data_IF_175707253195
#
_entry.id   IF_175707253195
#
_cell.length_a   1.000
_cell.length_b   1.000
_cell.length_c   1.000
_cell.angle_alpha   90.00
_cell.angle_beta   90.00
_cell.angle_gamma   90.00
#
_symmetry.space_group_name_H-M   'P 1'
#
loop_
_entity.id
_entity.type
_entity.pdbx_description
1 polymer ?
#
# COMPACT_ATOMS: atom_id res chain seq x y z
N UNK A 1 -25.20 4.32 3.91
CA UNK A 1 -25.56 4.20 2.34
C UNK A 1 -25.32 5.99 1.81
N UNK A 2 -24.97 5.72 1.01
CA UNK A 2 -24.63 7.24 -0.28
C UNK A 2 -25.87 7.17 -1.04
N UNK A 3 -26.83 8.07 -1.24
CA UNK A 3 -27.73 8.16 -2.54
C UNK A 3 -26.74 8.95 -3.45
N UNK A 4 -27.22 9.01 -5.07
CA UNK A 4 -27.02 9.65 -6.60
C UNK A 4 -27.04 11.20 -6.10
N UNK A 5 -28.10 11.62 -5.25
CA UNK A 5 -28.08 12.88 -4.89
C UNK A 5 -27.33 13.69 -3.47
N UNK A 6 -26.78 12.71 -3.00
CA UNK A 6 -25.08 12.91 -2.14
C UNK A 6 -26.14 12.90 -0.57
N UNK A 7 -27.60 12.13 -0.07
CA UNK A 7 -27.83 12.23 0.79
C UNK A 7 -26.90 11.39 1.20
N UNK A 8 -26.71 11.36 2.73
CA UNK A 8 -25.52 9.73 3.63
C UNK A 8 -26.40 9.65 4.60
N UNK A 9 -26.42 8.41 4.97
CA UNK A 9 -27.22 8.12 6.30
C UNK A 9 -25.81 6.79 6.33
N UNK A 10 -24.62 7.56 7.51
CA UNK A 10 -23.86 6.61 8.38
C UNK A 10 -24.84 5.87 9.64
N UNK A 11 -24.71 4.17 9.35
CA UNK A 11 -25.00 3.36 10.49
C UNK A 11 -24.02 2.66 11.70
N UNK A 12 -22.58 3.17 10.97
CA UNK A 12 -21.26 2.24 11.95
C UNK A 12 -20.57 3.27 11.63
N UNK A 13 -20.32 4.60 12.04
CA UNK A 13 -19.36 5.54 12.26
C UNK A 13 -17.83 4.79 12.39
N UNK A 14 -17.81 3.69 13.31
CA UNK A 14 -16.31 3.23 13.70
C UNK A 14 -15.78 2.25 12.58
N UNK A 15 -16.56 2.03 12.17
CA UNK A 15 -16.97 1.01 10.49
C UNK A 15 -16.29 1.99 9.81
N UNK A 16 -16.25 3.08 8.97
CA UNK A 16 -16.18 3.63 8.41
C UNK A 16 -14.40 3.12 7.63
N UNK A 17 -14.52 3.16 5.94
CA UNK A 17 -12.52 3.12 5.23
C UNK A 17 -12.10 4.68 5.72
N UNK A 18 -10.87 4.48 6.58
CA UNK A 18 -10.50 5.81 6.62
C UNK A 18 -10.22 6.98 5.45
N UNK A 19 -10.00 6.48 4.46
CA UNK A 19 -9.85 7.41 3.58
C UNK A 19 -11.48 8.08 2.24
N UNK A 20 -12.77 7.99 3.57
CA UNK A 20 -13.96 7.88 3.07
C UNK A 20 -14.51 9.13 4.09
N UNK A 21 -14.60 10.17 3.67
CA UNK A 21 -15.22 11.22 4.35
C UNK A 21 -16.80 11.83 4.01
N UNK A 22 -17.42 11.51 4.78
CA UNK A 22 -19.28 11.54 4.49
C UNK A 22 -19.78 12.31 5.75
N UNK A 23 -20.83 12.47 5.49
CA UNK A 23 -21.35 13.55 6.24
C UNK A 23 -22.77 13.69 6.20
N UNK A 24 -23.54 13.08 7.00
CA UNK A 24 -25.03 13.34 7.42
C UNK A 24 -25.39 14.89 7.56
N UNK A 25 -25.97 15.17 6.13
CA UNK A 25 -26.29 16.74 6.23
C UNK A 25 -27.59 16.87 5.06
N UNK A 26 -28.39 17.86 5.63
CA UNK A 26 -29.26 18.38 3.89
C UNK A 26 -28.73 19.76 3.20
N UNK A 27 -27.57 19.78 3.55
CA UNK A 27 -26.72 21.30 3.06
C UNK A 27 -26.11 21.02 1.57
N UNK A 28 -26.23 21.79 0.38
CA UNK A 28 -26.75 21.65 -1.15
C UNK A 28 -24.86 20.71 -1.18
N UNK A 29 -23.76 21.97 -0.19
CA UNK A 29 -22.59 21.56 -0.36
C UNK A 29 -22.03 20.18 0.26
N UNK A 30 -22.67 20.15 1.44
CA UNK A 30 -22.56 18.60 2.02
C UNK A 30 -22.35 17.66 1.39
N UNK A 31 -23.45 17.69 0.06
CA UNK A 31 -24.17 16.98 -0.63
C UNK A 31 -23.72 16.36 -1.75
N UNK A 32 -23.06 17.53 -2.21
CA UNK A 32 -21.75 17.35 -3.32
C UNK A 32 -20.78 16.79 -2.99
N UNK A 33 -19.94 17.15 -1.56
CA UNK A 33 -18.74 17.05 -1.03
C UNK A 33 -19.07 15.16 -0.75
N UNK A 34 -20.44 14.66 -0.39
CA UNK A 34 -20.31 13.38 -0.23
C UNK A 34 -20.40 12.42 -1.35
N UNK A 35 -20.91 12.92 -2.56
CA UNK A 35 -20.56 12.40 -3.91
C UNK A 35 -19.52 12.58 -4.27
N UNK A 36 -18.64 13.37 -4.13
CA UNK A 36 -17.68 13.25 -4.41
C UNK A 36 -16.19 12.81 -4.04
N UNK A 37 -16.55 12.79 -2.45
CA UNK A 37 -15.84 11.78 -1.35
C UNK A 37 -15.80 10.20 -1.46
N UNK A 38 -16.99 10.17 -1.91
CA UNK A 38 -17.17 8.63 -1.96
C UNK A 38 -17.01 7.96 -3.74
N UNK A 39 -17.11 8.46 -4.78
CA UNK A 39 -16.50 8.73 -6.07
C UNK A 39 -15.24 8.48 -5.91
N UNK A 40 -13.89 9.02 -4.95
CA UNK A 40 -12.87 9.32 -5.30
C UNK A 40 -12.32 8.56 -4.19
N UNK A 41 -13.27 7.72 -3.51
CA UNK A 41 -12.92 6.41 -2.63
C UNK A 41 -12.93 5.44 -3.26
N UNK A 42 -14.01 5.02 -4.21
CA UNK A 42 -14.35 4.18 -5.03
C UNK A 42 -13.30 3.97 -6.21
N UNK A 43 -13.33 4.87 -7.36
CA UNK A 43 -11.89 5.46 -8.24
C UNK A 43 -10.63 4.87 -7.19
N UNK A 44 -10.07 5.33 -6.28
CA UNK A 44 -8.84 4.70 -5.57
C UNK A 44 -8.68 3.11 -5.30
N UNK A 45 -9.53 2.57 -6.01
CA UNK A 45 -9.85 1.20 -5.46
C UNK A 45 -9.57 0.22 -6.83
N UNK A 46 -9.25 1.19 -7.95
CA UNK A 46 -9.09 1.21 -9.03
C UNK A 46 -7.52 1.28 -9.69
N UNK A 47 -6.83 0.37 -10.60
CA UNK A 47 -5.57 0.70 -10.97
C UNK A 47 -4.76 2.24 -11.24
N UNK A 48 -3.91 2.52 -10.53
CA UNK A 48 -3.52 3.75 -11.09
C UNK A 48 -3.22 4.46 -12.21
N UNK A 49 -3.45 5.52 -12.69
CA UNK A 49 -3.24 5.95 -14.44
C UNK A 49 -2.16 5.91 -14.80
N UNK A 50 -1.22 5.90 -13.89
CA UNK A 50 0.33 6.25 -14.41
C UNK A 50 1.49 4.78 -13.93
N UNK A 51 0.63 3.95 -13.97
CA UNK A 51 1.06 2.30 -13.93
C UNK A 51 1.09 1.65 -14.96
N UNK A 52 2.34 0.91 -15.18
CA UNK A 52 2.70 0.39 -16.83
C UNK A 52 1.38 -0.70 -16.79
N UNK A 53 1.33 -0.38 -18.12
CA UNK A 53 0.31 -1.35 -18.89
C UNK A 53 -1.34 -0.89 -18.06
N UNK A 54 -1.54 0.34 -17.57
CA UNK A 54 -2.94 0.67 -16.98
C UNK A 54 -4.23 0.33 -18.33
N UNK A 55 -3.56 1.05 -19.24
CA UNK A 55 -4.40 1.07 -20.41
C UNK A 55 -5.11 -0.13 -21.21
N UNK A 56 -3.80 -1.28 -21.38
CA UNK A 56 -4.31 -2.05 -21.46
C UNK A 56 -4.92 -3.20 -20.41
N UNK A 57 -4.84 -3.00 -19.56
CA UNK A 57 -5.58 -3.21 -18.58
C UNK A 57 -7.12 -3.19 -18.62
N UNK A 58 -7.03 -1.77 -18.35
CA UNK A 58 -8.61 -1.27 -18.09
C UNK A 58 -9.09 -1.34 -19.98
N UNK A 59 -8.28 -1.41 -20.79
CA UNK A 59 -8.59 -1.68 -22.30
C UNK A 59 -9.70 -3.36 -22.43
N UNK A 60 -8.74 -4.16 -21.74
CA UNK A 60 -9.37 -5.57 -21.65
C UNK A 60 -10.58 -5.73 -20.82
N UNK A 61 -11.02 -4.62 -20.09
CA UNK A 61 -11.91 -4.85 -19.23
C UNK A 61 -13.13 -4.18 -19.88
N UNK A 62 -12.93 -3.95 -21.12
CA UNK A 62 -14.21 -2.74 -22.08
C UNK A 62 -14.35 -1.11 -21.09
N UNK A 63 -13.38 -1.05 -20.55
CA UNK A 63 -13.08 0.22 -19.74
C UNK A 63 -12.52 1.02 -20.80
N UNK A 64 -12.86 1.89 -21.38
CA UNK A 64 -12.50 2.64 -22.30
C UNK A 64 -11.82 3.81 -21.19
N UNK A 65 -10.39 5.02 -21.82
CA UNK A 65 -10.05 5.26 -20.75
C UNK A 65 -10.67 6.77 -20.14
N UNK A 66 -11.24 6.16 -18.85
CA UNK A 66 -12.11 6.89 -18.14
C UNK A 66 -11.15 7.84 -17.42
N UNK A 67 -11.13 9.54 -17.78
CA UNK A 67 -10.40 10.28 -17.18
C UNK A 67 -11.03 10.30 -15.97
N UNK A 68 -12.42 10.64 -15.73
CA UNK A 68 -12.80 11.49 -14.16
C UNK A 68 -12.74 10.49 -13.12
N UNK A 69 -12.80 10.72 -12.06
CA UNK A 69 -12.93 9.85 -10.45
C UNK A 69 -14.47 9.02 -10.69
N UNK A 70 -15.70 10.09 -11.35
CA UNK A 70 -16.90 8.89 -11.33
C UNK A 70 -16.39 8.39 -12.65
N UNK A 71 -15.91 8.03 -13.79
CA UNK A 71 -16.17 7.19 -14.56
C UNK A 71 -15.17 5.66 -13.78
N UNK A 72 -14.15 6.30 -13.53
CA UNK A 72 -13.05 4.93 -12.24
C UNK A 72 -14.28 4.36 -11.47
N UNK A 73 -14.98 5.39 -10.61
CA UNK A 73 -16.02 5.03 -9.42
C UNK A 73 -16.85 3.95 -10.10
N UNK A 74 -17.05 3.92 -11.51
CA UNK A 74 -18.20 3.02 -12.00
C UNK A 74 -17.81 1.77 -12.19
N UNK A 75 -16.58 1.72 -12.66
CA UNK A 75 -15.64 0.69 -13.07
C UNK A 75 -15.50 -0.13 -12.15
N UNK A 76 -14.91 0.63 -10.33
CA UNK A 76 -14.99 0.02 -9.56
C UNK A 76 -16.27 -0.47 -9.03
N UNK A 77 -17.29 -0.44 -8.85
CA UNK A 77 -18.60 -0.81 -8.77
C UNK A 77 -19.35 -1.85 -8.94
N UNK A 78 -18.63 -1.43 -10.64
CA UNK A 78 -19.09 -3.28 -11.29
C UNK A 78 -18.60 -4.26 -10.95
N UNK A 79 -17.21 -4.01 -10.03
CA UNK A 79 -16.96 -5.30 -8.70
C UNK A 79 -16.78 -5.36 -7.68
N UNK A 80 -18.13 -4.69 -6.82
CA UNK A 80 -18.42 -3.94 -5.86
C UNK A 80 -17.11 -2.88 -4.81
N UNK A 81 -16.06 -2.69 -5.48
CA UNK A 81 -14.77 -1.82 -4.84
C UNK A 81 -14.07 -2.97 -4.01
N UNK A 82 -13.83 -4.38 -4.71
CA UNK A 82 -13.50 -5.50 -3.64
C UNK A 82 -11.89 -5.15 -4.15
N UNK A 83 -11.13 -5.36 -2.61
CA UNK A 83 -9.94 -5.00 -2.74
C UNK A 83 -9.11 -6.31 -2.14
N UNK A 84 -7.84 -6.36 -2.24
CA UNK A 84 -7.22 -7.49 -1.48
C UNK A 84 -6.43 -6.79 0.03
N UNK A 85 -6.77 -5.43 -0.30
CA UNK A 85 -6.01 -5.02 1.33
C UNK A 85 -6.99 -4.37 2.27
N UNK A 86 -7.86 -4.53 1.91
CA UNK A 86 -8.78 -4.51 2.82
C UNK A 86 -9.72 -5.57 3.04
N UNK A 87 -11.64 -4.73 3.78
CA UNK A 87 -12.97 -6.03 3.93
C UNK A 87 -14.09 -4.44 3.24
N UNK A 88 -13.70 -3.97 2.82
CA UNK A 88 -14.56 -2.64 2.78
C UNK A 88 -14.72 -3.23 1.24
N UNK A 89 -15.98 -2.50 1.15
CA UNK A 89 -17.02 -3.08 -0.39
C UNK A 89 -18.01 -2.38 -0.55
N UNK A 90 -18.52 -2.05 -1.51
CA UNK A 90 -20.19 -1.39 -2.00
C UNK A 90 -20.89 -2.32 -2.86
N UNK A 91 -22.21 -2.16 -2.59
CA UNK A 91 -23.45 -2.63 -3.09
C UNK A 91 -24.48 -1.72 -3.86
N UNK A 92 -25.23 -1.65 -4.58
CA UNK A 92 -26.48 -1.30 -5.08
C UNK A 92 -27.64 -1.85 -3.42
N UNK A 93 -28.32 -0.60 -3.74
CA UNK A 93 -29.61 -1.25 -2.36
C UNK A 93 -30.48 -2.31 -2.68
N UNK A 94 -30.99 -2.68 -3.89
CA UNK A 94 -31.35 -3.57 -4.24
C UNK A 94 -31.00 -4.81 -4.69
N UNK A 95 -29.45 -4.94 -4.06
CA UNK A 95 -28.11 -6.26 -4.27
C UNK A 95 -28.62 -6.95 -3.14
N UNK A 96 -29.57 -8.14 -3.43
CA UNK A 96 -28.96 -9.08 -2.26
C UNK A 96 -27.98 -10.12 -2.31
N UNK A 97 -26.72 -9.67 -2.25
CA UNK A 97 -25.62 -9.82 -2.07
C UNK A 97 -24.71 -9.61 -0.25
N UNK A 98 -23.80 -10.89 -0.09
CA UNK A 98 -22.97 -10.47 0.92
C UNK A 98 -21.99 -10.61 0.92
N UNK A 99 -20.68 -10.18 1.99
CA UNK A 99 -19.86 -9.74 1.58
C UNK A 99 -18.77 -11.79 1.10
N UNK A 100 -19.35 -12.35 2.08
CA UNK A 100 -18.93 -13.83 2.43
C UNK A 100 -19.43 -14.23 0.89
N UNK A 101 -19.98 -14.39 0.17
CA UNK A 101 -19.91 -14.65 -1.23
C UNK A 101 -19.56 -14.33 -2.31
N UNK A 102 -18.72 -13.35 -2.28
CA UNK A 102 -17.68 -12.34 -2.90
C UNK A 102 -16.35 -11.76 -2.60
N UNK A 103 -16.35 -12.20 -1.56
CA UNK A 103 -14.61 -11.34 -1.14
C UNK A 103 -13.77 -11.83 -1.80
N UNK A 104 -12.28 -11.64 -2.05
CA UNK A 104 -11.35 -12.26 -2.74
C UNK A 104 -10.49 -13.30 -1.97
N UNK A 105 -10.32 -13.24 -0.74
CA UNK A 105 -9.56 -14.01 0.15
C UNK A 105 -9.93 -15.44 -0.35
N UNK A 106 -11.43 -15.62 0.08
CA UNK A 106 -11.97 -17.13 -0.41
C UNK A 106 -12.36 -17.09 -2.11
N UNK A 107 -12.47 -16.31 -2.66
CA UNK A 107 -12.94 -16.41 -4.06
C UNK A 107 -12.15 -16.08 -4.99
N UNK A 108 -11.79 -16.87 -5.39
CA UNK A 108 -11.07 -16.36 -7.10
C UNK A 108 -11.87 -14.83 -7.39
N UNK A 109 -10.76 -13.67 -7.98
CA UNK A 109 -12.05 -12.44 -8.78
C UNK A 109 -12.46 -13.49 -10.21
N UNK A 110 -11.76 -13.98 -10.37
CA UNK A 110 -13.11 -15.03 -11.43
C UNK A 110 -13.93 -15.27 -11.19
N UNK A 111 -13.78 -15.78 -10.35
CA UNK A 111 -15.59 -16.45 -9.67
C UNK A 111 -16.64 -15.17 -9.31
N UNK A 112 -16.11 -14.35 -9.29
CA UNK A 112 -17.08 -12.79 -8.48
C UNK A 112 -17.46 -11.58 -9.62
N UNK A 113 -16.15 -11.97 -10.81
CA UNK A 113 -16.29 -11.30 -11.91
C UNK A 113 -17.41 -12.04 -13.31
N UNK A 114 -17.41 -13.52 -13.12
CA UNK A 114 -18.10 -13.91 -13.69
C UNK A 114 -19.58 -14.31 -13.01
N UNK A 115 -19.76 -14.12 -11.37
CA UNK A 115 -21.16 -13.83 -10.93
C UNK A 115 -21.67 -12.55 -11.67
N UNK A 116 -20.86 -11.47 -11.36
CA UNK A 116 -21.20 -10.42 -11.58
C UNK A 116 -22.41 -10.20 -12.86
N UNK A 117 -21.19 -10.68 -14.05
CA UNK A 117 -21.36 -11.06 -15.30
C UNK A 117 -22.79 -11.73 -15.98
N UNK A 118 -22.95 -12.70 -15.02
CA UNK A 118 -23.97 -13.63 -15.38
C UNK A 118 -25.46 -13.22 -14.65
N UNK A 119 -25.33 -12.14 -13.74
CA UNK A 119 -26.24 -11.23 -13.18
C UNK A 119 -26.65 -9.58 -13.74
N UNK A 120 -26.17 -9.58 -14.96
CA UNK A 120 -26.28 -8.79 -15.81
C UNK A 120 -25.31 -7.43 -16.21
N UNK A 121 -24.27 -7.13 -15.71
CA UNK A 121 -23.51 -6.38 -15.81
C UNK A 121 -22.80 -6.67 -17.09
N UNK A 122 -23.05 -6.05 -17.62
CA UNK A 122 -21.90 -5.81 -18.88
C UNK A 122 -20.55 -5.67 -19.08
N UNK A 123 -19.57 -6.87 -18.46
CA UNK A 123 -18.41 -6.89 -18.95
C UNK A 123 -17.87 -7.90 -19.67
N UNK A 124 -17.56 -7.88 -20.80
CA UNK A 124 -16.85 -8.47 -22.01
C UNK A 124 -15.69 -8.80 -21.25
N UNK A 125 -15.19 -9.97 -20.61
CA UNK A 125 -13.89 -10.63 -19.96
C UNK A 125 -13.69 -11.59 -20.63
N UNK A 126 -12.40 -11.43 -21.56
CA UNK A 126 -11.80 -12.35 -22.13
C UNK A 126 -10.81 -13.34 -21.58
N UNK A 127 -10.31 -12.62 -20.41
CA UNK A 127 -9.04 -13.33 -19.55
C UNK A 127 -9.33 -12.44 -18.14
N UNK A 128 -10.35 -13.13 -17.27
CA UNK A 128 -10.60 -13.16 -15.70
C UNK A 128 -9.39 -13.37 -14.86
N UNK A 129 -8.69 -14.03 -15.02
CA UNK A 129 -7.56 -14.43 -14.38
C UNK A 129 -6.34 -13.25 -13.83
N UNK A 130 -6.26 -12.60 -14.91
CA UNK A 130 -5.17 -11.40 -14.56
C UNK A 130 -5.88 -10.43 -14.11
N UNK A 131 -6.83 -10.11 -14.75
CA UNK A 131 -7.42 -8.26 -14.15
C UNK A 131 -7.90 -8.06 -13.00
N UNK A 132 -8.31 -8.76 -12.35
CA UNK A 132 -8.72 -8.68 -11.03
C UNK A 132 -8.05 -8.45 -9.75
N UNK A 133 -6.75 -9.48 -10.00
CA UNK A 133 -6.20 -9.15 -9.23
C UNK A 133 -5.29 -8.15 -9.60
N UNK A 134 -5.09 -7.66 -10.48
CA UNK A 134 -4.26 -6.45 -10.76
C UNK A 134 -5.38 -5.04 -10.52
N UNK A 135 -6.46 -5.09 -10.41
CA UNK A 135 -7.11 -3.86 -10.41
C UNK A 135 -7.00 -3.11 -9.55
N UNK A 136 -7.00 -3.35 -8.08
CA UNK A 136 -6.93 -2.78 -6.71
C UNK A 136 -5.43 -2.70 -6.28
N UNK A 137 -4.10 -3.07 -7.35
CA UNK A 137 -2.57 -2.77 -6.88
C UNK A 137 -2.33 -1.48 -7.15
N UNK A 138 -1.79 -0.78 -6.19
CA UNK A 138 -1.22 0.64 -6.18
C UNK A 138 0.13 0.65 -6.80
N UNK A 139 0.75 2.18 -7.31
CA UNK A 139 2.43 1.59 -7.76
C UNK A 139 2.57 1.88 -9.22
N UNK A 140 3.71 2.02 -9.76
CA UNK A 140 3.92 2.24 -10.88
C UNK A 140 4.21 0.95 -11.71
N UNK A 141 5.01 0.50 -11.46
CA UNK A 141 5.49 -1.03 -11.73
C UNK A 141 4.21 -2.03 -12.32
N UNK A 142 4.93 -3.57 -12.92
CA UNK A 142 4.18 -4.23 -13.65
C UNK A 142 3.60 -5.11 -12.19
N UNK A 143 3.09 -5.61 -12.04
CA UNK A 143 2.91 -6.30 -10.48
C UNK A 143 1.07 -7.08 -10.97
N UNK A 144 0.86 -8.31 -10.52
CA UNK A 144 0.04 -9.04 -10.16
C UNK A 144 0.02 -10.09 -8.86
N UNK A 145 -1.07 -10.09 -8.25
CA UNK A 145 -1.44 -10.99 -7.73
C UNK A 145 -1.63 -12.14 -8.07
N UNK A 146 -0.67 -13.44 -7.26
CA UNK A 146 -0.76 -14.67 -7.96
C UNK A 146 -1.26 -15.60 -6.90
N UNK A 147 -2.53 -16.64 -6.70
CA UNK A 147 -3.10 -17.65 -5.60
C UNK A 147 -2.23 -18.52 -5.96
N UNK A 148 -1.66 -18.94 -4.87
CA UNK A 148 -0.90 -20.49 -4.00
C UNK A 148 -2.04 -20.87 -3.40
N UNK A 149 -1.55 -22.26 -3.23
CA UNK A 149 -2.12 -23.20 -2.28
C UNK A 149 -2.26 -22.33 -0.86
N UNK A 150 -1.27 -21.64 -0.47
CA UNK A 150 -1.32 -21.05 1.31
C UNK A 150 -1.27 -19.78 0.96
N UNK A 151 -2.11 -18.88 0.02
CA UNK A 151 -2.74 -17.67 -0.07
C UNK A 151 -2.39 -16.80 -1.33
N UNK A 152 -1.76 -16.17 -1.26
CA UNK A 152 -1.93 -14.68 -2.08
C UNK A 152 0.20 -14.44 -1.85
N UNK A 153 0.46 -13.98 -3.79
CA UNK A 153 1.86 -13.43 -3.72
C UNK A 153 1.35 -12.46 -4.25
N UNK A 154 1.89 -11.25 -4.52
CA UNK A 154 2.56 -10.22 -5.06
C UNK A 154 3.86 -10.45 -5.99
N UNK A 155 3.29 -10.70 -7.52
CA UNK A 155 4.87 -10.74 -8.32
C UNK A 155 4.91 -9.18 -8.98
N UNK A 156 5.96 -8.94 -8.62
CA UNK A 156 6.67 -7.47 -9.57
C UNK A 156 7.58 -7.83 -10.55
N UNK A 157 7.48 -7.21 -11.79
CA UNK A 157 8.25 -6.83 -12.73
C UNK A 157 9.03 -5.35 -12.60
N UNK A 158 9.94 -5.13 -12.31
CA UNK A 158 10.65 -3.65 -12.78
C UNK A 158 12.04 -4.11 -12.84
N UNK A 159 12.32 -4.76 -13.79
CA UNK A 159 13.72 -5.20 -14.18
C UNK A 159 14.60 -6.05 -12.81
N UNK A 160 15.91 -6.51 -13.38
CA UNK A 160 16.51 -6.90 -12.81
C UNK A 160 17.18 -6.48 -11.34
N UNK A 161 17.55 -5.45 -11.86
CA UNK A 161 18.08 -3.90 -10.87
C UNK A 161 17.22 -4.24 -9.70
N UNK A 162 15.66 -3.85 -9.89
CA UNK A 162 14.58 -3.21 -8.99
C UNK A 162 14.37 -4.34 -8.19
N UNK A 163 14.42 -5.55 -8.65
CA UNK A 163 13.75 -6.92 -7.68
C UNK A 163 15.24 -7.79 -7.08
N UNK A 164 16.54 -7.31 -7.92
CA UNK A 164 17.71 -7.25 -6.64
C UNK A 164 18.00 -6.46 -5.40
N UNK A 165 17.83 -5.35 -5.45
CA UNK A 165 17.66 -3.95 -4.55
C UNK A 165 16.10 -4.21 -3.53
N UNK A 166 15.44 -4.84 -3.99
CA UNK A 166 14.17 -4.92 -3.00
C UNK A 166 14.23 -6.43 -2.41
N UNK A 167 14.82 -7.46 -3.23
CA UNK A 167 15.01 -8.50 -2.22
C UNK A 167 16.76 -8.27 -1.42
N UNK A 168 17.32 -7.36 -1.22
CA UNK A 168 18.40 -7.12 -1.21
C UNK A 168 18.09 -6.31 0.34
N UNK A 169 17.29 -5.16 -0.05
CA UNK A 169 16.57 -4.63 1.21
C UNK A 169 15.88 -5.49 2.16
N UNK A 170 14.77 -5.79 1.70
CA UNK A 170 14.58 -7.33 2.55
C UNK A 170 15.17 -8.18 3.49
N UNK A 171 16.21 -8.25 3.02
CA UNK A 171 17.09 -9.27 3.73
C UNK A 171 18.05 -8.42 4.61
N UNK A 172 18.68 -7.72 4.33
CA UNK A 172 18.75 -6.58 5.49
C UNK A 172 18.18 -6.02 6.66
N UNK A 173 16.85 -5.92 6.28
CA UNK A 173 15.71 -5.33 7.81
C UNK A 173 15.67 -6.08 8.37
N UNK A 174 15.60 -7.77 7.67
CA UNK A 174 15.52 -8.65 8.52
C UNK A 174 16.70 -8.72 9.63
N UNK A 175 17.49 -7.97 9.80
CA UNK A 175 18.55 -7.92 11.08
C UNK A 175 18.58 -6.99 11.72
N UNK A 176 16.91 -6.62 11.93
CA UNK A 176 16.48 -5.37 12.59
C UNK A 176 15.14 -5.61 13.18
N UNK A 177 14.81 -5.27 14.73
CA UNK A 177 13.63 -5.39 14.83
C UNK A 177 12.89 -4.38 14.49
N UNK A 178 12.43 -5.13 13.43
CA UNK A 178 10.93 -4.57 12.47
C UNK A 178 10.16 -5.29 12.14
N UNK A 179 9.02 -5.11 11.73
CA UNK A 179 8.05 -6.09 11.07
C UNK A 179 8.17 -5.33 9.77
N UNK A 180 8.48 -6.00 8.68
CA UNK A 180 8.35 -5.94 7.20
C UNK A 180 7.82 -7.53 6.06
N UNK A 181 7.52 -7.08 5.15
CA UNK A 181 7.46 -7.62 4.40
C UNK A 181 8.70 -8.60 3.68
N UNK A 182 8.60 -9.72 3.47
CA UNK A 182 9.71 -11.12 2.80
C UNK A 182 9.70 -10.98 1.28
N UNK A 183 11.05 -10.34 0.96
CA UNK A 183 10.80 -10.83 -1.06
C UNK A 183 11.74 -11.59 -0.78
N UNK A 184 11.58 -12.41 -1.99
CA UNK A 184 12.05 -13.62 -2.83
C UNK A 184 12.43 -13.36 -4.44
N UNK A 185 13.16 -13.44 -4.92
CA UNK A 185 13.46 -13.31 -6.62
C UNK A 185 12.75 -14.88 -7.01
N UNK A 186 11.94 -14.58 -8.33
CA UNK A 186 11.98 -15.34 -8.76
C UNK A 186 11.64 -15.20 -10.57
N UNK A 187 10.78 -16.05 -10.96
CA UNK A 187 10.98 -15.97 -12.49
C UNK A 187 9.17 -15.78 -12.85
N UNK A 188 8.63 -14.77 -13.84
CA UNK A 188 7.27 -14.91 -14.65
C UNK A 188 7.95 -15.21 -16.12
N UNK A 189 7.72 -15.73 -16.56
CA UNK A 189 7.69 -15.89 -18.50
C UNK A 189 9.17 -15.61 -18.63
N UNK A 190 10.06 -16.32 -17.93
CA UNK A 190 11.82 -15.76 -18.42
C UNK A 190 12.26 -14.76 -17.41
N UNK A 191 11.24 -13.82 -17.14
CA UNK A 191 11.49 -12.29 -16.88
C UNK A 191 11.98 -12.29 -15.32
N UNK A 192 12.95 -11.50 -14.59
CA UNK A 192 12.93 -12.02 -13.11
C UNK A 192 11.92 -11.22 -12.28
N UNK A 193 11.39 -11.43 -11.27
CA UNK A 193 10.43 -10.58 -10.58
C UNK A 193 10.52 -10.87 -8.96
N UNK A 194 10.20 -10.01 -8.08
CA UNK A 194 10.37 -9.90 -6.48
C UNK A 194 8.76 -10.52 -6.39
N UNK A 195 9.05 -11.41 -5.19
CA UNK A 195 7.95 -12.07 -5.04
C UNK A 195 8.01 -11.73 -3.40
N UNK A 196 6.29 -11.56 -2.68
CA UNK A 196 6.18 -11.40 -1.48
C UNK A 196 4.74 -11.77 -0.99
N UNK A 197 4.61 -12.54 -0.05
CA UNK A 197 3.27 -12.72 0.60
C UNK A 197 2.57 -11.46 0.74
N UNK A 198 1.01 -11.93 0.62
CA UNK A 198 0.20 -10.63 0.97
C UNK A 198 0.44 -10.67 2.68
N UNK A 199 0.08 -9.32 3.25
CA UNK A 199 0.19 -8.89 4.84
C UNK A 199 -0.99 -9.15 5.22
N UNK A 200 -2.30 -8.58 4.05
CA UNK A 200 -3.72 -8.38 4.63
C UNK A 200 -4.35 -10.10 4.31
N UNK A 201 -5.66 -9.85 5.15
CA UNK A 201 -6.55 -10.68 5.24
C UNK A 201 -7.95 -10.48 5.85
N UNK A 202 -9.08 -11.40 5.83
CA UNK A 202 -10.15 -11.22 6.36
C UNK A 202 -9.71 -10.29 7.82
N UNK A 203 -9.10 -10.52 8.76
CA UNK A 203 -8.49 -10.21 9.31
C UNK A 203 -7.72 -8.67 10.02
N UNK A 204 -7.10 -8.65 8.72
CA UNK A 204 -6.22 -7.68 8.88
C UNK A 204 -6.50 -6.46 7.19
N UNK A 205 -6.46 -5.86 7.59
CA UNK A 205 -6.88 -4.43 6.45
C UNK A 205 -5.33 -3.62 5.83
N UNK A 206 -4.59 -2.78 5.74
CA UNK A 206 -3.90 -2.07 5.18
C UNK A 206 -4.48 -1.13 4.79
N UNK A 207 -3.95 0.19 5.70
CA UNK A 207 -4.46 1.74 5.23
C UNK A 207 -3.19 2.70 5.10
N UNK A 208 -2.97 3.37 4.11
CA UNK A 208 -2.00 3.71 4.10
C UNK A 208 -1.59 5.18 4.37
N UNK A 209 -0.69 5.62 4.52
CA UNK A 209 -0.54 7.00 5.60
C UNK A 209 -1.29 7.98 4.61
N UNK A 210 -1.94 7.82 3.41
CA UNK A 210 -2.59 9.17 3.04
C UNK A 210 -3.92 8.57 3.16
N UNK A 211 -4.62 7.87 3.21
CA UNK A 211 -5.81 7.50 3.56
C UNK A 211 -6.38 7.73 5.25
N UNK A 212 -5.29 7.60 6.29
CA UNK A 212 -5.00 7.41 7.53
C UNK A 212 -4.98 9.50 7.99
N UNK A 213 -4.14 9.99 7.04
CA UNK A 213 -3.96 11.35 6.97
C UNK A 213 -5.11 12.23 6.82
N UNK A 214 -6.07 11.80 5.49
CA UNK A 214 -7.68 12.03 5.22
C UNK A 214 -8.70 12.08 6.76
N UNK A 215 -8.23 10.88 7.39
CA UNK A 215 -8.85 10.73 8.40
C UNK A 215 -8.53 11.69 9.84
N UNK A 216 -7.63 11.56 9.76
CA UNK A 216 -6.77 12.59 11.34
C UNK A 216 -7.33 14.40 10.97
N UNK A 217 -7.22 14.41 9.93
CA UNK A 217 -7.32 15.73 9.34
C UNK A 217 -8.70 16.33 9.98
N UNK A 218 -9.68 15.15 9.45
CA UNK A 218 -11.59 15.34 9.41
C UNK A 218 -11.57 15.30 11.59
N UNK A 219 -10.59 14.77 11.57
CA UNK A 219 -10.96 14.70 13.19
C UNK A 219 -9.91 16.36 14.08
N UNK A 220 -9.68 16.81 13.08
CA UNK A 220 -8.27 17.96 13.80
C UNK A 220 -7.24 17.32 14.71
N UNK A 221 -6.75 16.54 14.28
CA UNK A 221 -5.64 15.37 14.51
C UNK A 221 -4.46 15.85 13.87
N UNK A 222 -3.53 16.00 14.74
CA UNK A 222 -1.79 15.57 14.25
C UNK A 222 -1.86 14.19 13.67
N UNK A 223 -1.59 13.40 12.56
CA UNK A 223 -1.32 12.75 11.68
C UNK A 223 -0.40 11.91 12.60
N UNK A 224 1.06 12.45 12.40
CA UNK A 224 2.19 12.18 12.74
C UNK A 224 2.26 12.02 14.32
N UNK A 225 1.44 12.36 15.33
CA UNK A 225 1.47 12.33 16.98
C UNK A 225 0.50 11.09 16.72
N UNK A 226 -0.26 10.97 16.43
CA UNK A 226 -1.04 9.66 16.36
C UNK A 226 -0.49 8.72 16.04
N UNK A 227 0.38 8.52 14.66
CA UNK A 227 1.04 7.19 14.81
C UNK A 227 2.07 7.36 15.53
N UNK A 228 2.77 8.08 16.31
CA UNK A 228 3.61 8.21 17.05
C UNK A 228 3.36 7.68 18.66
N UNK A 229 2.22 8.32 19.00
CA UNK A 229 1.31 7.82 20.39
C UNK A 229 1.12 6.34 19.45
N UNK A 230 0.81 5.41 18.39
CA UNK A 230 0.34 4.09 18.28
C UNK A 230 1.25 3.06 18.36
N UNK A 231 2.96 3.65 17.65
CA UNK A 231 3.60 2.45 17.07
C UNK A 231 5.16 3.41 16.66
N UNK A 232 5.80 4.31 17.62
CA UNK A 232 6.65 5.29 17.44
C UNK A 232 8.05 4.03 16.80
N UNK A 233 8.37 2.79 17.18
CA UNK A 233 9.28 1.93 17.33
C UNK A 233 9.45 1.46 16.08
N UNK A 234 8.59 1.45 15.25
CA UNK A 234 7.92 0.87 13.77
C UNK A 234 8.34 2.36 12.80
N UNK A 235 8.02 3.41 13.07
CA UNK A 235 8.29 4.89 12.74
C UNK A 235 9.89 4.79 12.79
N UNK A 236 10.09 4.99 13.88
CA UNK A 236 11.58 5.13 13.73
C UNK A 236 12.52 4.06 12.75
N UNK A 237 12.20 2.80 13.53
CA UNK A 237 13.05 1.90 12.49
C UNK A 237 12.98 1.59 10.91
N UNK A 238 11.60 2.69 10.64
CA UNK A 238 11.53 2.48 9.15
C UNK A 238 12.21 3.98 8.64
N UNK A 239 12.39 4.93 9.36
CA UNK A 239 13.28 6.08 8.89
C UNK A 239 14.82 5.48 8.80
N UNK A 240 14.93 4.82 10.19
CA UNK A 240 16.79 4.38 10.24
C UNK A 240 16.63 3.13 9.01
N UNK A 241 16.21 2.14 8.83
CA UNK A 241 16.22 1.20 7.61
C UNK A 241 16.06 2.18 6.07
N UNK A 242 14.95 2.91 5.93
CA UNK A 242 15.44 3.40 4.74
C UNK A 242 16.32 4.25 4.13
N UNK A 243 17.34 5.02 5.48
CA UNK A 243 18.18 5.75 5.31
C UNK A 243 19.81 4.42 4.94
N UNK A 244 19.81 3.49 5.88
CA UNK A 244 21.03 2.38 5.83
C UNK A 244 20.65 2.07 3.86
N UNK A 245 19.45 1.56 3.51
CA UNK A 245 19.21 0.76 2.31
C UNK A 245 19.10 2.28 1.35
N UNK A 246 19.05 3.16 1.90
CA UNK A 246 19.06 4.11 0.98
C UNK A 246 17.58 3.83 -0.17
N UNK A 247 16.50 3.83 0.67
CA UNK A 247 15.29 3.94 -0.26
C UNK A 247 14.85 5.16 -0.06
N UNK A 248 14.55 5.73 -1.45
CA UNK A 248 14.36 6.87 -1.60
C UNK A 248 12.25 7.20 -2.11
N UNK A 249 11.85 6.57 -1.89
CA UNK A 249 10.42 6.30 -1.89
C UNK A 249 9.52 5.91 -1.06
N UNK A 250 10.07 6.41 0.42
CA UNK A 250 9.04 5.90 1.29
C UNK A 250 7.67 7.14 1.13
N UNK A 251 7.07 7.53 -0.08
CA UNK A 251 5.71 8.13 -0.40
C UNK A 251 4.82 7.89 0.83
N UNK A 252 3.18 8.52 0.82
CA UNK A 252 2.53 8.48 1.83
C UNK A 252 1.72 6.81 1.47
N UNK A 253 1.80 6.72 -0.10
CA UNK A 253 1.33 5.15 -0.47
C UNK A 253 2.01 3.72 -0.11
N UNK A 254 2.94 3.97 0.48
CA UNK A 254 4.35 3.37 0.80
C UNK A 254 4.65 2.97 1.95
N UNK A 255 3.91 3.41 2.78
CA UNK A 255 3.77 3.47 4.16
C UNK A 255 2.22 3.79 5.14
N UNK A 256 2.06 3.16 5.89
CA UNK A 256 0.35 3.52 6.94
C UNK A 256 0.51 2.41 7.97
N UNK A 257 -0.39 1.72 8.46
CA UNK A 257 -1.29 1.23 9.67
C UNK A 257 -1.72 -0.48 9.21
N UNK A 258 -1.54 -1.34 9.91
CA UNK A 258 -2.31 -2.22 10.12
C UNK A 258 -3.41 -1.99 10.75
N UNK A 259 -4.45 -2.58 10.42
CA UNK A 259 -5.97 -2.22 11.02
C UNK A 259 -6.59 -3.71 11.05
N UNK A 260 -6.97 -4.11 12.63
CA UNK A 260 -7.69 -5.03 12.96
C UNK A 260 -9.38 -5.12 12.05
N UNK A 261 -9.90 -5.88 11.36
CA UNK A 261 -11.50 -5.43 11.06
C UNK A 261 -12.07 -6.00 11.64
N UNK A 262 -11.99 -6.26 12.94
CA UNK A 262 -12.90 -7.04 13.79
C UNK A 262 -13.44 -5.33 14.78
N UNK A 263 -12.29 -4.60 15.00
CA UNK A 263 -12.63 -3.48 15.91
C UNK A 263 -12.35 -1.72 14.29
N UNK A 264 -11.97 -2.35 13.54
CA UNK A 264 -11.66 -1.23 12.52
C UNK A 264 -10.62 -0.15 13.14
N UNK A 265 -9.79 -0.67 14.51
CA UNK A 265 -8.64 -0.24 14.91
C UNK A 265 -7.13 -0.42 14.61
N UNK A 266 -6.44 0.68 14.36
CA UNK A 266 -4.85 0.23 13.81
C UNK A 266 -4.43 -0.17 15.39
N UNK A 267 -3.45 -0.96 14.79
CA UNK A 267 -2.81 -1.84 15.61
C UNK A 267 -1.39 -1.65 15.41
N UNK A 268 -0.40 -1.42 14.78
CA UNK A 268 1.01 -1.17 14.28
C UNK A 268 0.95 -0.26 12.92
N UNK A 269 2.59 -0.25 12.97
CA UNK A 269 2.43 0.70 11.59
C UNK A 269 2.31 -1.27 10.73
N UNK A 270 2.02 -0.94 9.50
CA UNK A 270 2.12 -2.16 8.25
C UNK A 270 3.81 -2.74 8.07
N UNK A 271 3.96 -3.59 7.80
CA UNK A 271 4.96 -4.31 7.16
C UNK A 271 5.48 -3.11 6.23
N UNK A 272 6.84 -2.85 6.46
CA UNK A 272 7.74 -1.98 5.64
C UNK A 272 7.81 -2.76 4.49
N UNK A 273 7.42 -2.26 3.13
CA UNK A 273 7.35 -2.56 2.12
C UNK A 273 8.17 -1.63 0.93
N UNK A 274 8.06 -1.96 -0.32
CA UNK A 274 8.26 -1.42 -1.60
C UNK A 274 10.02 -0.90 -1.60
N UNK A 275 10.68 -1.47 -1.53
CA UNK A 275 11.96 -1.31 -1.62
C UNK A 275 12.88 -1.55 -2.79
N UNK A 276 12.31 -1.27 -4.34
CA UNK A 276 12.66 -1.31 -5.37
C UNK A 276 13.37 -0.12 -5.91
N UNK A 277 13.48 1.17 -4.99
CA UNK A 277 14.07 2.17 -5.34
C UNK A 277 15.39 2.12 -4.26
N UNK A 278 15.71 1.17 -3.44
CA UNK A 278 16.73 1.43 -2.71
C UNK A 278 18.17 1.29 -3.40
N UNK A 279 19.22 1.87 -2.89
CA UNK A 279 20.95 1.91 -3.73
C UNK A 279 20.63 2.51 -4.82
N UNK A 280 19.70 3.28 -5.27
CA UNK A 280 19.82 3.63 -6.79
C UNK A 280 20.28 4.60 -6.96
N UNK A 281 19.63 6.01 -6.32
CA UNK A 281 20.19 7.48 -6.50
C UNK A 281 21.50 8.16 -5.74
N UNK A 282 21.40 7.36 -4.46
CA UNK A 282 22.21 8.73 -3.53
C UNK A 282 23.17 7.83 -3.21
N UNK A 283 24.32 8.71 -2.95
CA UNK A 283 25.40 7.34 -2.39
C UNK A 283 25.93 8.78 -1.22
N UNK A 284 25.46 9.56 -0.96
CA UNK A 284 25.99 10.53 0.13
C UNK A 284 25.22 10.02 1.30
N UNK A 285 26.13 10.87 2.24
CA UNK A 285 25.95 10.44 3.96
C UNK A 285 24.22 11.20 4.31
N UNK A 286 24.24 12.07 3.36
CA UNK A 286 22.72 12.72 4.49
C UNK A 286 21.64 11.69 3.36
N UNK A 287 21.69 10.80 2.07
CA UNK A 287 20.76 10.19 1.17
C UNK A 287 19.76 11.21 0.57
N UNK A 288 18.46 11.05 0.83
CA UNK A 288 17.13 11.84 0.21
C UNK A 288 16.50 13.36 1.00
N UNK A 289 15.58 13.66 0.63
CA UNK A 289 14.46 14.12 1.47
C UNK A 289 13.90 13.19 1.80
N UNK A 290 14.07 13.40 3.70
CA UNK A 290 12.74 12.08 4.10
C UNK A 290 11.37 12.70 3.94
N UNK A 291 10.62 11.97 3.13
CA UNK A 291 9.64 12.16 2.91
C UNK A 291 8.38 11.47 4.10
N UNK A 292 8.84 10.92 5.14
CA UNK A 292 7.48 10.60 6.15
C UNK A 292 7.79 11.45 7.41
N UNK A 293 8.60 12.32 7.35
CA UNK A 293 8.33 13.71 8.55
C UNK A 293 7.24 14.70 8.47
N UNK A 294 6.55 14.63 7.68
CA UNK A 294 5.32 15.91 7.65
C UNK A 294 5.91 16.91 6.91
N UNK A 295 5.67 18.13 7.58
CA UNK A 295 6.03 19.18 7.43
C UNK A 295 7.47 19.65 7.46
N UNK A 296 8.35 18.85 8.19
CA UNK A 296 9.48 19.00 8.49
C UNK A 296 10.49 18.63 7.47
N UNK A 297 11.34 19.38 6.92
CA UNK A 297 12.11 19.47 5.88
C UNK A 297 13.46 18.67 6.56
N UNK A 298 14.14 17.31 6.57
CA UNK A 298 15.23 17.07 6.87
C UNK A 298 15.25 15.66 5.74
N UNK A 299 16.72 15.76 5.67
CA UNK A 299 17.30 14.21 4.90
C UNK A 299 17.05 12.96 5.48
N UNK A 300 17.07 12.19 4.87
CA UNK A 300 16.96 10.74 5.38
C UNK A 300 18.23 10.80 7.40
N UNK A 301 19.42 11.12 6.61
CA UNK A 301 20.21 10.99 7.89
C UNK A 301 19.56 11.71 8.97
N UNK A 302 19.31 12.79 8.84
CA UNK A 302 18.59 13.71 10.11
C UNK A 302 17.51 13.16 10.53
N UNK A 303 16.59 12.44 9.60
CA UNK A 303 15.32 11.76 10.25
C UNK A 303 15.80 10.47 11.37
N UNK A 304 17.18 9.27 10.37
CA UNK A 304 17.64 8.44 11.10
C UNK A 304 18.21 8.29 12.33
N UNK A 305 18.83 9.52 12.24
CA UNK A 305 19.60 9.85 13.41
C UNK A 305 18.54 10.26 15.28
N UNK A 306 17.27 10.91 14.65
CA UNK A 306 16.33 11.10 15.38
C UNK A 306 15.97 10.21 16.04
N UNK A 307 15.82 9.20 14.57
CA UNK A 307 15.25 8.09 14.91
C UNK A 307 16.15 7.07 15.84
N UNK A 308 17.41 6.99 15.83
CA UNK A 308 18.41 6.38 16.63
C UNK A 308 18.45 6.87 18.71
N UNK A 309 18.26 8.14 18.00
CA UNK A 309 18.06 8.88 19.76
C UNK A 309 16.48 8.44 20.05
N UNK A 310 15.71 7.99 19.48
CA UNK A 310 14.44 7.77 19.86
C UNK A 310 13.93 6.45 20.32
N UNK A 311 14.62 5.43 19.43
CA UNK A 311 14.57 4.20 19.85
C UNK A 311 15.41 2.84 19.53
N UNK A 312 17.35 3.51 19.81
CA UNK A 312 18.06 2.92 18.96
C UNK A 312 18.21 2.14 17.88
N UNK A 313 19.06 1.74 17.50
CA UNK A 313 19.32 0.75 16.33
C UNK A 313 18.29 -0.39 16.10
N UNK A 314 18.51 -1.16 17.31
CA UNK A 314 17.57 -2.10 17.15
C UNK A 314 18.24 -3.45 16.23
N UNK A 315 19.64 -3.43 16.36
CA UNK A 315 20.13 -4.56 15.20
C UNK A 315 20.01 -6.35 16.39
N UNK A 316 19.29 -6.62 15.30
CA UNK A 316 18.95 -8.23 16.22
C UNK A 316 20.28 -9.35 16.03
N UNK A 317 20.79 -8.77 14.50
CA UNK A 317 21.73 -9.78 14.00
C UNK A 317 22.54 -8.92 13.14
N UNK A 318 23.61 -9.02 12.99
CA UNK A 318 24.89 -8.66 11.85
C UNK A 318 24.09 -9.18 10.86
N UNK A 319 24.98 -7.77 10.00
CA UNK A 319 24.41 -7.75 8.44
C UNK A 319 25.63 -8.47 7.57
N UNK A 320 25.72 -9.62 7.62
CA UNK A 320 26.74 -10.58 6.59
C UNK A 320 27.35 -9.85 4.98
N UNK A 321 28.25 -9.55 5.45
CA UNK A 321 28.86 -9.28 3.82
C UNK A 321 28.68 -9.97 2.46
N UNK A 322 28.27 -11.18 2.74
CA UNK A 322 28.18 -11.90 1.68
C UNK A 322 26.95 -11.88 1.42
N UNK A 323 25.96 -10.64 1.84
CA UNK A 323 24.61 -10.51 1.58
C UNK A 323 24.54 -9.54 -0.02
N UNK A 324 25.81 -9.12 0.19
CA UNK A 324 26.13 -8.01 -1.02
C UNK A 324 26.56 -8.63 -2.46
N UNK A 325 26.71 -10.01 -2.53
CA UNK A 325 27.73 -10.60 -3.23
C UNK A 325 27.36 -9.85 -4.24
N UNK A 326 26.20 -9.77 -5.45
CA UNK A 326 25.84 -9.41 -6.49
C UNK A 326 26.53 -7.80 -7.08
N UNK A 327 26.69 -6.75 -5.60
CA UNK A 327 26.74 -5.54 -6.22
C UNK A 327 27.55 -4.69 -5.97
N UNK A 328 29.15 -4.61 -6.67
CA UNK A 328 30.08 -3.74 -6.19
C UNK A 328 30.23 -2.01 -6.00
N UNK A 329 29.24 -1.79 -4.68
CA UNK A 329 29.48 -0.59 -4.82
C UNK A 329 27.71 -0.34 -3.24
N UNK A 330 26.97 -1.19 -3.11
CA UNK A 330 25.70 -1.02 -2.34
C UNK A 330 26.41 -1.33 -0.88
N UNK A 331 27.40 -2.30 -0.85
CA UNK A 331 27.94 -2.50 0.89
C UNK A 331 29.12 -1.34 0.84
N UNK A 332 29.43 -0.70 0.37
CA UNK A 332 29.92 0.84 0.46
C UNK A 332 29.29 1.67 0.89
N UNK A 333 27.41 1.82 0.07
CA UNK A 333 26.73 2.68 0.68
C UNK A 333 26.21 2.58 2.22
N UNK A 334 25.58 0.93 2.08
CA UNK A 334 25.33 1.02 3.99
C UNK A 334 26.50 0.64 4.53
N UNK A 335 27.92 0.39 4.18
CA UNK A 335 28.57 0.14 5.51
C UNK A 335 29.03 1.95 5.87
N UNK A 336 28.56 3.15 5.22
CA UNK A 336 29.23 4.86 5.26
C UNK A 336 28.09 5.03 6.53
N UNK A 337 26.61 4.82 5.78
CA UNK A 337 25.46 5.17 6.35
C UNK A 337 25.39 4.48 8.25
N UNK A 338 25.57 2.99 8.33
CA UNK A 338 25.62 2.22 9.36
C UNK A 338 26.64 2.63 10.27
N UNK A 339 28.16 3.55 9.83
CA UNK A 339 29.16 4.05 10.75
C UNK A 339 28.55 5.46 11.44
N UNK A 340 27.79 6.12 10.96
CA UNK A 340 26.95 7.47 11.10
C UNK A 340 25.98 6.99 12.28
N UNK A 341 25.12 6.25 11.82
CA UNK A 341 24.05 5.81 12.90
C UNK A 341 24.53 4.99 14.04
N UNK A 342 26.26 4.35 14.00
CA UNK A 342 26.49 3.74 14.83
C UNK A 342 26.85 4.46 15.77
N UNK A 343 27.61 5.64 15.21
CA UNK A 343 28.41 7.08 16.30
C UNK A 343 27.39 7.83 16.81
N UNK A 344 26.06 8.35 15.98
CA UNK A 344 25.14 8.63 16.91
C UNK A 344 24.05 7.89 18.19
N UNK A 345 24.48 6.11 18.23
CA UNK A 345 24.32 5.72 18.70
C UNK A 345 24.69 5.88 20.10
N UNK A 346 26.11 6.14 20.24
CA UNK A 346 26.95 6.14 21.52
C UNK A 346 26.96 7.36 22.44
N UNK A 347 26.91 8.39 21.65
CA UNK A 347 26.15 9.79 22.11
C UNK A 347 24.87 9.86 23.08
#
# INVERSE_FOLDING_TARGET
QVSTAGECKIYFEDFMPYGLVLKESNDFDTRINNVISFHSWCASRLIPRDRTYAKEILNSIGASQSVTDRERAQIALSYHCLSLLDVFWAKGEKENILFEDINLYTYSLSNALVDIALRGHQMTVTNAHLLANDLSTGGCYPKAWVRRGDGFYLYKDGGQDAVEREVLASKICRCFDCHQVLYEQGMFENEPVSISKIMTSQRYSLVTYAAYDVYCTNHDWNTLDKILELDAHGYYMMNILDYLVGNTDRHWENWGLLVDNETNQPIRLHDLMDFNRAFRQYDTLDGANCLTVGKRHLSQREAAVEGVKKTSINQICEVSKNIFDTNDGWDKIYNKRWKVLVESDMK
#
